data_IF_402815624755
#
_entry.id   IF_402815624755
#
_cell.length_a   1.000
_cell.length_b   1.000
_cell.length_c   1.000
_cell.angle_alpha   90.00
_cell.angle_beta   90.00
_cell.angle_gamma   90.00
#
_symmetry.space_group_name_H-M   'P 1'
#
loop_
_entity.id
_entity.type
_entity.pdbx_description
1 polymer ?
#
# COMPACT_ATOMS: atom_id res chain seq x y z
N UNK A 1 9.01 11.76 16.15
CA UNK A 1 8.01 12.64 14.78
C UNK A 1 8.63 12.42 13.65
N UNK A 2 9.91 12.44 13.26
CA UNK A 2 10.40 11.82 12.02
C UNK A 2 9.92 10.68 11.80
N UNK A 3 9.78 9.50 11.92
CA UNK A 3 9.16 8.16 11.63
C UNK A 3 7.75 7.92 11.30
N UNK A 4 7.01 9.19 12.00
CA UNK A 4 5.61 9.39 11.37
C UNK A 4 5.17 10.10 10.25
N UNK A 5 6.28 10.97 9.88
CA UNK A 5 5.78 11.75 8.81
C UNK A 5 6.36 11.17 7.30
N UNK A 6 8.17 10.20 7.93
CA UNK A 6 8.47 9.44 6.72
C UNK A 6 7.09 8.05 6.39
N UNK A 7 6.87 7.87 7.25
CA UNK A 7 5.28 6.86 6.96
C UNK A 7 4.72 7.02 6.25
N UNK A 8 3.89 8.29 6.90
CA UNK A 8 2.89 9.19 6.41
C UNK A 8 3.14 9.57 4.50
N UNK A 9 4.45 9.50 4.20
CA UNK A 9 5.06 10.23 2.87
C UNK A 9 4.91 8.65 2.25
N UNK A 10 5.48 8.08 2.50
CA UNK A 10 5.64 6.64 2.17
C UNK A 10 4.06 6.13 1.93
N UNK A 11 3.38 6.49 2.65
CA UNK A 11 1.57 5.66 2.42
C UNK A 11 1.17 6.62 1.26
N UNK A 12 1.37 7.52 1.07
CA UNK A 12 1.08 8.93 0.38
C UNK A 12 1.31 8.53 -0.86
N UNK A 13 2.54 8.04 -1.28
CA UNK A 13 3.52 7.38 -2.60
C UNK A 13 2.47 6.34 -2.76
N UNK A 14 2.23 5.23 -2.28
CA UNK A 14 1.73 3.83 -2.57
C UNK A 14 0.29 4.38 -2.86
N UNK A 15 -0.13 5.20 -2.03
CA UNK A 15 -1.52 5.44 -2.51
C UNK A 15 -1.71 6.30 -4.15
N UNK A 16 -0.86 7.26 -4.12
CA UNK A 16 -0.06 8.20 -5.52
C UNK A 16 -0.25 7.09 -6.94
N UNK A 17 0.59 5.97 -6.21
CA UNK A 17 0.98 4.96 -7.02
C UNK A 17 -0.37 4.10 -7.63
N UNK A 18 -0.82 3.70 -6.52
CA UNK A 18 -2.13 2.61 -7.01
C UNK A 18 -3.37 3.34 -7.92
N UNK A 19 -3.46 4.82 -7.41
CA UNK A 19 -4.24 5.80 -8.32
C UNK A 19 -3.83 5.66 -9.78
N UNK A 20 -2.75 5.77 -9.99
CA UNK A 20 -1.99 5.54 -11.20
C UNK A 20 -2.20 4.35 -12.09
N UNK A 21 -1.97 3.24 -11.00
CA UNK A 21 -1.88 2.30 -11.64
C UNK A 21 -3.49 1.96 -11.97
N UNK A 22 -4.42 1.86 -10.94
CA UNK A 22 -5.98 1.65 -11.23
C UNK A 22 -6.40 2.25 -12.44
N UNK A 23 -6.00 2.75 -13.19
CA UNK A 23 -6.75 3.62 -14.46
C UNK A 23 -6.28 2.80 -15.62
N UNK A 24 -4.95 1.74 -15.45
CA UNK A 24 -4.27 1.03 -16.47
C UNK A 24 -4.62 -0.37 -16.07
N UNK A 25 -4.89 -0.95 -14.93
CA UNK A 25 -5.13 -2.21 -14.57
C UNK A 25 -6.45 -2.22 -13.40
N UNK A 26 -7.22 -3.04 -13.77
CA UNK A 26 -8.45 -3.30 -12.58
C UNK A 26 -7.74 -3.90 -11.43
N UNK A 27 -6.69 -5.06 -11.43
CA UNK A 27 -6.18 -5.39 -9.80
C UNK A 27 -6.18 -3.77 -9.31
N UNK A 28 -5.08 -3.40 -9.93
CA UNK A 28 -4.65 -1.88 -8.89
C UNK A 28 -5.61 -1.42 -8.73
N UNK A 29 -6.85 -1.22 -9.24
CA UNK A 29 -8.08 -0.36 -8.85
C UNK A 29 -8.91 -1.29 -7.83
N UNK A 30 -8.79 -2.48 -7.60
CA UNK A 30 -9.80 -2.70 -6.42
C UNK A 30 -8.87 -2.29 -5.09
N UNK A 31 -7.27 -2.85 -5.55
CA UNK A 31 -6.59 -2.32 -4.06
C UNK A 31 -6.70 -0.83 -3.64
N UNK A 32 -6.57 0.05 -4.80
CA UNK A 32 -6.75 1.14 -4.91
C UNK A 32 -8.29 1.67 -4.14
N UNK A 33 -9.33 1.19 -4.27
CA UNK A 33 -10.50 1.13 -3.49
C UNK A 33 -10.78 1.06 -2.40
N UNK A 34 -9.86 -0.37 -1.95
CA UNK A 34 -9.50 -0.14 -0.45
C UNK A 34 -9.28 0.14 0.07
N UNK A 35 -7.95 0.87 -0.34
CA UNK A 35 -7.01 1.96 0.27
C UNK A 35 -7.97 3.55 0.35
N UNK A 36 -8.19 3.62 -0.45
CA UNK A 36 -8.68 4.68 -0.73
C UNK A 36 -10.03 5.23 0.09
N UNK A 37 -10.92 4.06 0.12
CA UNK A 37 -12.43 4.09 0.91
C UNK A 37 -11.86 4.32 2.58
N UNK A 38 -10.37 4.63 2.93
CA UNK A 38 -9.98 5.00 4.26
C UNK A 38 -10.06 6.42 3.87
N UNK A 39 -10.59 7.45 4.53
CA UNK A 39 -10.45 8.77 4.28
C UNK A 39 -9.03 8.83 5.56
N UNK A 40 -8.30 8.80 5.36
CA UNK A 40 -6.73 9.13 5.76
C UNK A 40 -6.75 10.27 6.90
N UNK A 41 -7.39 11.38 6.85
CA UNK A 41 -7.79 12.01 7.38
C UNK A 41 -8.71 11.59 8.87
N UNK A 42 -9.38 10.28 9.08
CA UNK A 42 -10.37 9.92 9.90
C UNK A 42 -9.45 8.62 10.72
N UNK A 43 -8.03 8.74 9.57
CA UNK A 43 -7.10 7.37 11.27
C UNK A 43 -7.28 7.55 12.42
N UNK A 44 -8.01 6.95 12.73
CA UNK A 44 -7.84 7.23 14.60
C UNK A 44 -6.79 6.21 15.03
N UNK A 45 -5.97 5.29 14.61
CA UNK A 45 -4.80 4.58 14.41
C UNK A 45 -4.24 3.95 13.47
N UNK A 46 -3.07 4.42 13.50
CA UNK A 46 -1.84 3.71 13.08
C UNK A 46 -2.23 1.86 12.70
N UNK A 47 -2.78 1.35 13.71
CA UNK A 47 -2.78 0.03 12.84
C UNK A 47 -3.76 -0.29 12.12
N UNK A 48 -4.98 0.65 12.27
CA UNK A 48 -5.82 0.17 10.94
C UNK A 48 -5.43 0.71 9.33
N UNK A 49 -4.41 1.33 9.77
CA UNK A 49 -3.51 1.67 8.15
C UNK A 49 -2.90 0.73 8.22
N UNK A 50 -2.27 0.15 8.77
CA UNK A 50 -1.27 -1.06 9.01
C UNK A 50 -2.55 -2.59 7.91
N UNK A 51 -3.03 -2.75 8.80
CA UNK A 51 -4.40 -3.79 8.95
C UNK A 51 -4.41 -3.53 6.79
N UNK A 52 -5.07 -2.63 6.48
CA UNK A 52 -5.83 -2.37 5.10
C UNK A 52 -4.30 -2.90 4.40
N UNK A 53 -2.94 -1.77 4.33
CA UNK A 53 -2.17 -2.21 3.63
C UNK A 53 -1.80 -3.27 3.50
N UNK A 54 -1.92 -4.21 4.83
CA UNK A 54 -1.43 -5.66 4.52
C UNK A 54 -2.27 -6.73 3.89
N UNK A 55 -4.32 -5.81 3.32
CA UNK A 55 -4.22 -6.52 2.94
C UNK A 55 -4.66 -6.37 1.46
N UNK A 56 -4.42 -5.19 1.24
CA UNK A 56 -4.11 -4.59 -0.11
C UNK A 56 -2.56 -5.41 -0.94
N UNK A 57 -1.51 -5.71 -0.14
CA UNK A 57 -0.61 -6.39 -0.58
C UNK A 57 -0.77 -7.72 -0.55
N UNK A 58 -1.61 -8.45 0.41
CA UNK A 58 -1.70 -9.93 -0.20
C UNK A 58 -2.67 -10.31 -1.15
N UNK A 59 -3.71 -9.30 -1.44
CA UNK A 59 -4.00 -9.60 -2.66
C UNK A 59 -3.48 -9.34 -3.72
N UNK A 60 -2.60 -8.15 -4.00
CA UNK A 60 -1.32 -7.93 -5.01
C UNK A 60 -0.53 -9.21 -5.08
N UNK A 61 0.01 -9.51 -4.10
CA UNK A 61 0.94 -10.93 -3.93
C UNK A 61 0.23 -12.16 -4.52
N UNK A 62 -1.20 -12.27 -4.19
CA UNK A 62 -2.00 -13.33 -4.90
C UNK A 62 -2.01 -13.50 -6.48
N UNK A 63 -2.55 -11.93 -6.50
CA UNK A 63 -2.45 -11.55 -8.02
C UNK A 63 -1.42 -11.91 -9.22
N UNK A 64 -0.05 -11.62 -8.53
CA UNK A 64 1.39 -11.98 -8.75
C UNK A 64 1.43 -13.06 -8.97
N UNK A 65 1.04 -14.40 -8.04
CA UNK A 65 1.32 -15.61 -8.32
C UNK A 65 0.52 -16.33 -9.47
N UNK A 66 -0.50 -15.54 -9.67
CA UNK A 66 -1.41 -15.67 -10.86
C UNK A 66 -0.82 -14.88 -12.62
N UNK A 67 0.53 -14.78 -12.28
CA UNK A 67 0.89 -13.99 -13.47
C UNK A 67 0.19 -12.66 -14.35
N UNK A 68 -0.74 -12.14 -13.32
CA UNK A 68 -1.54 -11.11 -13.62
C UNK A 68 -0.76 -9.50 -13.21
N UNK A 69 0.28 -9.25 -12.91
CA UNK A 69 1.23 -8.16 -12.54
C UNK A 69 2.36 -8.38 -13.82
N UNK A 70 2.65 -7.16 -14.68
CA UNK A 70 3.97 -6.69 -14.77
C UNK A 70 4.92 -6.68 -14.08
N UNK A 71 5.78 -6.16 -14.51
CA UNK A 71 7.44 -5.77 -13.85
C UNK A 71 7.16 -4.38 -12.81
N UNK A 72 6.77 -3.61 -13.91
CA UNK A 72 6.54 -2.37 -13.12
C UNK A 72 5.66 -2.72 -12.20
N UNK A 73 4.63 -2.90 -11.93
CA UNK A 73 3.31 -3.44 -10.88
C UNK A 73 4.01 -4.25 -9.71
N UNK A 74 5.44 -4.72 -10.17
CA UNK A 74 5.88 -6.13 -9.00
C UNK A 74 6.67 -4.51 -8.00
N UNK A 75 7.41 -3.78 -8.96
CA UNK A 75 7.84 -2.58 -7.90
C UNK A 75 7.23 -1.84 -6.95
N UNK A 76 5.70 -1.90 -6.91
CA UNK A 76 4.70 -1.20 -6.21
C UNK A 76 5.23 -2.16 -4.72
N UNK A 77 4.36 -3.97 -4.60
CA UNK A 77 4.92 -4.89 -4.28
C UNK A 77 6.51 -4.76 -3.09
N UNK A 78 7.35 -4.39 -3.81
CA UNK A 78 8.80 -3.70 -2.96
C UNK A 78 8.32 -2.62 -2.13
N UNK A 79 8.16 -1.87 -2.80
CA UNK A 79 7.69 -0.48 -2.01
C UNK A 79 6.81 -1.02 -0.44
N UNK A 80 5.58 -1.76 -0.79
CA UNK A 80 4.20 -1.87 0.17
C UNK A 80 5.63 -2.54 1.33
N UNK A 81 6.37 -3.77 1.10
CA UNK A 81 7.26 -4.51 1.32
C UNK A 81 8.14 -3.93 2.86
N UNK A 82 8.98 -3.01 2.33
CA UNK A 82 9.90 -1.77 2.74
C UNK A 82 8.62 -1.12 3.73
N UNK A 83 7.45 -0.64 3.49
CA UNK A 83 6.97 -0.14 4.43
C UNK A 83 6.24 -0.85 5.58
N UNK A 84 6.26 -1.94 5.16
CA UNK A 84 5.47 -2.62 6.17
C UNK A 84 7.04 -3.36 7.49
N UNK A 85 8.32 -3.54 6.72
CA UNK A 85 9.59 -3.56 7.55
C UNK A 85 9.59 -2.58 8.50
N UNK A 86 9.20 -0.96 7.49
CA UNK A 86 9.59 -0.32 8.37
C UNK A 86 8.63 -0.22 9.78
N UNK A 87 7.36 -0.94 9.61
CA UNK A 87 6.43 -0.67 10.46
C UNK A 87 6.74 -1.99 11.34
N UNK A 88 7.13 -3.13 11.11
CA UNK A 88 7.37 -4.08 12.52
C UNK A 88 8.45 -3.57 12.68
N UNK A 89 9.52 -3.03 12.08
CA UNK A 89 11.18 -2.81 13.03
C UNK A 89 10.69 -2.05 14.31
N UNK A 90 9.72 -1.09 14.27
CA UNK A 90 9.30 -0.44 15.60
C UNK A 90 10.28 0.62 15.80
N UNK A 91 11.12 1.12 14.96
CA UNK A 91 12.12 2.29 14.63
C UNK A 91 11.17 3.53 15.42
N UNK A 92 10.60 3.87 16.20
CA UNK A 92 9.73 4.79 17.47
C UNK A 92 11.05 4.80 18.43
#
# INVERSE_FOLDING_TARGET
MKNKEMLLQLLSKIESNLAKLADENGVFGVAYIKLHKFEFDKVDSYQSVKDILADCYKYLVDQESKGKLTLNERVLLNNIDRLDDLMVEGKM
#
